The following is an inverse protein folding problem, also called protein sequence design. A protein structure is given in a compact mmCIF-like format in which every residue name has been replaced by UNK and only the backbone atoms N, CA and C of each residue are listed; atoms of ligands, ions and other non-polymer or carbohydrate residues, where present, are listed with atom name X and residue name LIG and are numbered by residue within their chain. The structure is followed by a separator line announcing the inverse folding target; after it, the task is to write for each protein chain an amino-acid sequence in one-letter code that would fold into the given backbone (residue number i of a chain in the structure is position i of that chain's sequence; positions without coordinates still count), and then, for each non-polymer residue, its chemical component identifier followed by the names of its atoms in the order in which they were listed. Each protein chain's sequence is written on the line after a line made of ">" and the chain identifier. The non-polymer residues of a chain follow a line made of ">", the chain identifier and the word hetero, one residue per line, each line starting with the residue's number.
data_IF_996256297445
#
_entry.id   IF_996256297445
#
_cell.length_a   1.000
_cell.length_b   1.000
_cell.length_c   1.000
_cell.angle_alpha   90.00
_cell.angle_beta   90.00
_cell.angle_gamma   90.00
#
_symmetry.space_group_name_H-M   'P 1'
#
loop_
_entity.id
_entity.type
_entity.pdbx_description
1 polymer ?
#
# COMPACT_ATOMS: atom_id res chain seq x y z
N UNK A 1 -9.48 19.02 -8.74
CA UNK A 1 -10.37 18.35 -7.55
C UNK A 1 -11.04 17.20 -8.28
N UNK A 2 -12.08 17.53 -9.18
CA UNK A 2 -12.98 16.91 -9.61
C UNK A 2 -12.46 15.46 -10.47
N UNK A 3 -11.02 15.20 -10.38
CA UNK A 3 -10.54 14.64 -11.67
C UNK A 3 -9.76 13.45 -11.12
N UNK A 4 -9.38 13.33 -9.75
CA UNK A 4 -8.87 12.42 -8.32
C UNK A 4 -10.19 11.41 -8.10
N UNK A 5 -11.18 12.22 -7.78
CA UNK A 5 -12.40 11.58 -7.14
C UNK A 5 -13.06 10.67 -8.42
N UNK A 6 -12.93 11.10 -9.79
CA UNK A 6 -13.51 10.17 -10.99
C UNK A 6 -12.66 9.33 -10.95
N UNK A 7 -11.60 9.58 -11.18
CA UNK A 7 -10.18 8.28 -11.65
C UNK A 7 -10.60 7.21 -10.84
N UNK A 8 -10.22 7.66 -9.39
CA UNK A 8 -10.41 6.42 -8.29
C UNK A 8 -11.96 5.43 -8.52
N UNK A 9 -12.45 6.52 -8.56
CA UNK A 9 -14.28 5.52 -8.39
C UNK A 9 -14.24 4.88 -9.53
N UNK A 10 -13.46 5.51 -10.73
CA UNK A 10 -13.75 4.54 -12.00
C UNK A 10 -12.83 3.20 -12.07
N UNK A 11 -11.68 3.76 -11.35
CA UNK A 11 -10.74 2.18 -10.62
C UNK A 11 -11.78 1.06 -9.80
N UNK A 12 -11.93 1.83 -8.55
CA UNK A 12 -13.11 1.11 -8.14
C UNK A 12 -14.10 0.54 -8.53
N UNK A 13 -15.07 0.82 -9.57
CA UNK A 13 -16.18 0.53 -10.29
C UNK A 13 -15.50 -0.76 -11.22
N UNK A 14 -14.19 -0.73 -11.61
CA UNK A 14 -13.82 -1.34 -12.47
C UNK A 14 -13.31 -2.94 -11.60
N UNK A 15 -12.62 -2.97 -10.42
CA UNK A 15 -12.20 -3.34 -9.45
C UNK A 15 -13.30 -4.80 -9.11
N UNK A 16 -14.69 -3.81 -8.60
CA UNK A 16 -15.91 -4.43 -8.16
C UNK A 16 -16.33 -5.39 -9.55
N UNK A 17 -16.41 -4.59 -10.44
CA UNK A 17 -17.05 -5.56 -11.69
C UNK A 17 -15.82 -6.67 -11.98
N UNK A 18 -15.39 -7.11 -11.72
CA UNK A 18 -14.15 -8.32 -11.74
C UNK A 18 -14.61 -9.14 -10.76
N UNK A 19 -15.23 -9.12 -9.73
CA UNK A 19 -15.27 -9.66 -8.21
C UNK A 19 -17.09 -10.48 -8.63
N UNK A 20 -17.70 -10.61 -9.53
CA UNK A 20 -18.90 -11.20 -10.06
C UNK A 20 -18.89 -12.61 -10.50
N UNK A 21 -17.90 -12.76 -10.58
CA UNK A 21 -17.60 -13.93 -11.60
C UNK A 21 -17.15 -15.43 -10.93
N UNK A 22 -16.29 -15.04 -9.66
CA UNK A 22 -16.34 -16.11 -8.75
C UNK A 22 -17.35 -16.72 -8.02
N UNK A 23 -18.07 -18.22 -8.54
CA UNK A 23 -18.68 -19.04 -7.69
C UNK A 23 -17.78 -19.72 -6.86
N UNK A 24 -17.60 -19.17 -5.78
CA UNK A 24 -16.44 -19.83 -4.77
C UNK A 24 -17.26 -20.97 -4.36
N UNK A 25 -17.01 -22.07 -4.56
CA UNK A 25 -17.22 -23.47 -3.56
C UNK A 25 -16.45 -23.24 -2.41
N UNK A 26 -17.35 -23.39 -1.38
CA UNK A 26 -16.86 -23.26 -0.45
C UNK A 26 -15.74 -24.43 -0.03
N UNK A 27 -14.66 -24.91 -0.70
CA UNK A 27 -13.96 -25.28 -0.76
C UNK A 27 -12.59 -24.75 0.83
N UNK A 28 -12.27 -24.73 1.46
CA UNK A 28 -11.43 -24.09 2.38
C UNK A 28 -9.94 -23.83 1.54
N UNK A 29 -9.84 -23.40 0.53
CA UNK A 29 -8.99 -22.53 0.15
C UNK A 29 -8.27 -21.34 1.08
N UNK A 30 -7.15 -20.84 1.97
CA UNK A 30 -6.69 -19.75 2.68
C UNK A 30 -6.17 -19.17 1.25
N UNK A 31 -7.17 -18.54 0.73
CA UNK A 31 -6.73 -17.26 0.11
C UNK A 31 -4.91 -16.48 0.39
N UNK A 32 -3.89 -17.04 -0.27
CA UNK A 32 -2.39 -17.43 0.77
C UNK A 32 -1.78 -16.12 0.78
N UNK A 33 -2.71 -15.34 -0.91
CA UNK A 33 -2.49 -14.09 -2.22
C UNK A 33 -2.81 -13.12 -1.74
N UNK A 34 -2.46 -11.74 -1.25
CA UNK A 34 -3.80 -10.72 -1.27
C UNK A 34 -2.59 -9.82 -2.13
N UNK A 35 -3.57 -9.02 -3.21
CA UNK A 35 -2.85 -7.75 -3.66
C UNK A 35 -3.67 -6.25 -3.19
N UNK A 36 -2.61 -5.51 -2.93
CA UNK A 36 -3.12 -4.62 -2.65
C UNK A 36 -3.30 -3.56 -3.74
N UNK A 37 -4.14 -2.75 -4.17
CA UNK A 37 -4.24 -1.82 -5.44
C UNK A 37 -4.39 -0.62 -4.48
N UNK A 38 -3.59 0.48 -4.59
CA UNK A 38 -3.87 1.46 -4.23
C UNK A 38 -2.67 2.99 -4.56
N UNK A 39 -3.92 3.95 -4.16
CA UNK A 39 -3.99 5.43 -4.73
C UNK A 39 -4.00 6.60 -3.59
N UNK A 40 -3.74 7.49 -4.27
CA UNK A 40 -3.64 8.86 -3.31
C UNK A 40 -2.55 9.49 -3.41
N UNK A 41 -2.29 10.47 -2.14
CA UNK A 41 -1.09 12.14 -2.55
C UNK A 41 0.05 11.80 -1.54
N UNK A 42 1.25 11.94 -2.44
CA UNK A 42 2.56 11.43 -2.69
C UNK A 42 3.01 13.24 -1.66
N UNK A 43 4.11 12.82 -0.56
CA UNK A 43 4.42 14.41 -0.12
C UNK A 43 3.43 15.51 0.10
N UNK A 44 2.64 15.15 0.96
CA UNK A 44 1.17 15.54 1.53
C UNK A 44 1.82 17.37 2.33
N UNK A 45 2.99 17.19 2.77
CA UNK A 45 3.77 18.06 3.64
C UNK A 45 4.12 19.61 2.94
N UNK A 46 4.04 19.04 1.37
CA UNK A 46 4.89 19.97 0.34
C UNK A 46 3.35 20.42 -0.49
N UNK A 47 2.79 21.52 -0.74
CA UNK A 47 1.71 21.33 -1.47
C UNK A 47 2.18 21.80 -3.08
N UNK A 48 3.48 22.42 -3.08
CA UNK A 48 4.28 23.00 -4.34
C UNK A 48 4.64 21.42 -4.99
N UNK A 49 4.71 20.11 -3.86
CA UNK A 49 5.60 19.00 -4.81
C UNK A 49 4.64 18.13 -4.89
N UNK A 50 3.32 17.72 -3.93
CA UNK A 50 2.54 16.79 -4.33
C UNK A 50 2.17 16.46 -5.41
N UNK A 51 2.30 15.05 -5.15
CA UNK A 51 2.00 14.09 -6.85
C UNK A 51 0.97 13.12 -6.01
N UNK A 52 -0.33 12.88 -7.37
CA UNK A 52 -0.60 11.77 -7.26
C UNK A 52 -0.01 10.32 -7.52
N UNK A 53 -0.20 9.56 -6.60
CA UNK A 53 0.34 8.14 -6.52
C UNK A 53 -0.32 6.99 -6.95
N UNK A 54 0.38 5.79 -7.47
CA UNK A 54 -0.71 4.76 -7.64
C UNK A 54 0.48 3.61 -7.60
N UNK A 55 -0.09 2.57 -7.08
CA UNK A 55 0.78 1.41 -6.54
C UNK A 55 0.13 -0.25 -6.27
N UNK A 56 1.08 -1.22 -6.31
CA UNK A 56 0.45 -2.08 -6.08
C UNK A 56 1.35 -2.60 -4.93
N UNK A 57 0.84 -3.73 -4.03
CA UNK A 57 1.61 -4.91 -2.88
C UNK A 57 1.14 -5.75 -3.25
N UNK A 58 1.73 -6.77 -3.17
CA UNK A 58 1.58 -8.50 -2.92
C UNK A 58 2.07 -8.58 -1.43
N UNK A 59 0.94 -9.35 -0.39
CA UNK A 59 1.28 -10.04 0.50
C UNK A 59 0.92 -11.48 0.20
N UNK A 60 1.45 -12.47 1.11
CA UNK A 60 2.16 -13.79 0.74
C UNK A 60 1.28 -14.03 2.48
N UNK A 61 0.34 -14.75 2.38
CA UNK A 61 -0.06 -15.23 4.30
C UNK A 61 0.54 -16.79 4.21
N UNK A 62 0.69 -17.66 3.24
CA UNK A 62 1.86 -18.57 3.53
C UNK A 62 2.84 -18.65 3.78
N UNK A 63 3.58 -17.86 3.94
CA UNK A 63 5.02 -17.39 4.41
C UNK A 63 4.86 -16.80 6.03
N UNK A 64 3.50 -16.21 6.27
CA UNK A 64 3.21 -15.63 7.65
C UNK A 64 4.41 -16.02 9.21
N UNK A 65 4.39 -15.80 9.79
CA UNK A 65 4.95 -16.56 11.51
C UNK A 65 3.80 -15.57 12.81
N UNK A 66 3.75 -16.33 13.09
CA UNK A 66 3.38 -16.30 14.59
C UNK A 66 4.61 -15.14 15.76
N UNK A 67 4.18 -14.11 15.68
CA UNK A 67 5.30 -13.70 16.33
C UNK A 67 4.64 -13.23 17.81
N UNK A 68 5.26 -12.55 19.14
CA UNK A 68 4.86 -11.53 19.74
C UNK A 68 4.00 -10.38 19.47
N UNK A 69 4.79 -10.22 17.99
CA UNK A 69 3.83 -9.02 17.14
C UNK A 69 2.96 -9.13 16.37
N UNK A 70 2.44 -10.13 16.85
CA UNK A 70 1.23 -10.38 16.29
C UNK A 70 1.68 -11.13 15.04
N UNK A 71 0.52 -11.71 13.85
CA UNK A 71 0.58 -12.31 12.69
C UNK A 71 1.44 -11.55 11.66
N UNK A 72 2.67 -12.05 11.72
CA UNK A 72 3.79 -11.04 10.23
C UNK A 72 3.69 -11.38 8.73
N UNK A 73 3.42 -11.25 7.72
CA UNK A 73 3.60 -11.78 6.88
C UNK A 73 4.96 -10.94 5.69
N UNK A 74 5.10 -11.49 4.55
CA UNK A 74 6.11 -10.42 3.86
C UNK A 74 5.33 -10.03 2.93
N UNK A 75 5.46 -8.92 2.35
CA UNK A 75 4.82 -7.56 1.47
C UNK A 75 6.40 -7.49 0.18
N UNK A 76 5.89 -7.19 -0.79
CA UNK A 76 6.42 -6.99 -2.01
C UNK A 76 5.48 -5.76 -2.86
N UNK A 77 6.35 -5.12 -3.02
CA UNK A 77 4.74 -3.98 -3.85
C UNK A 77 6.07 -2.75 -4.79
N UNK A 78 5.56 -2.01 -5.47
CA UNK A 78 5.82 -0.96 -6.74
C UNK A 78 4.74 0.11 -6.32
N UNK A 79 5.48 1.37 -6.26
CA UNK A 79 4.55 2.74 -7.04
C UNK A 79 5.19 3.17 -7.38
N UNK A 80 4.86 4.27 -8.20
CA UNK A 80 4.92 5.10 -8.74
C UNK A 80 4.11 6.73 -8.94
N UNK A 81 4.53 7.75 -9.29
CA UNK A 81 3.82 8.96 -8.88
C UNK A 81 3.79 9.74 -10.23
N UNK A 82 2.67 10.59 -10.64
CA UNK A 82 2.46 11.62 -11.88
C UNK A 82 3.81 12.18 -12.63
N UNK A 83 4.64 12.56 -11.59
CA UNK A 83 6.00 13.40 -11.34
C UNK A 83 6.78 11.96 -12.45
N UNK A 84 6.61 10.65 -11.87
CA UNK A 84 7.34 9.42 -12.47
C UNK A 84 8.02 9.49 -11.39
N UNK A 85 7.79 9.39 -10.33
CA UNK A 85 9.44 8.77 -9.14
C UNK A 85 8.35 8.07 -8.72
N UNK A 86 9.48 6.42 -8.82
CA UNK A 86 9.27 5.33 -8.89
C UNK A 86 10.28 4.32 -7.53
N UNK A 87 9.57 3.65 -6.58
CA UNK A 87 9.59 3.40 -5.39
C UNK A 87 9.24 1.35 -5.28
N UNK A 88 10.01 0.69 -5.26
CA UNK A 88 10.22 -0.75 -5.36
C UNK A 88 10.71 -1.06 -4.01
N UNK A 89 9.51 -2.05 -3.46
CA UNK A 89 9.98 -1.72 -1.88
C UNK A 89 9.71 -3.94 -1.88
N UNK A 90 10.06 -4.37 -1.15
CA UNK A 90 9.83 -5.59 0.04
C UNK A 90 10.01 -5.45 1.57
N UNK A 91 9.24 -5.89 1.92
CA UNK A 91 8.91 -6.01 3.52
C UNK A 91 8.55 -6.41 4.51
N UNK A 92 7.92 -5.87 5.70
CA UNK A 92 6.73 -7.28 6.23
C UNK A 92 6.06 -6.45 6.77
N UNK A 93 4.76 -6.60 7.02
CA UNK A 93 3.35 -5.91 7.72
C UNK A 93 3.13 -7.17 8.81
N UNK A 94 2.41 -6.78 9.91
CA UNK A 94 1.75 -7.48 10.91
C UNK A 94 0.31 -7.35 11.51
N UNK A 95 -0.51 -7.88 10.85
CA UNK A 95 -1.79 -7.50 10.96
C UNK A 95 -2.51 -7.69 12.48
N UNK A 96 -3.40 -7.22 12.49
CA UNK A 96 -4.05 -6.51 14.02
C UNK A 96 -5.93 -6.36 14.18
N UNK A 97 -6.58 -7.41 14.25
CA UNK A 97 -7.87 -7.14 14.25
C UNK A 97 -8.76 -6.74 15.34
N UNK A 98 -9.43 -5.47 15.38
CA UNK A 98 -9.88 -4.88 16.44
C UNK A 98 -11.41 -4.70 16.14
N UNK A 99 -12.03 -5.51 16.66
CA UNK A 99 -13.90 -5.60 16.55
C UNK A 99 -13.72 -6.19 14.58
N UNK A 100 -14.14 -5.21 13.94
CA UNK A 100 -14.53 -4.93 12.36
C UNK A 100 -13.35 -4.44 11.68
N UNK A 101 -12.27 -3.95 12.47
CA UNK A 101 -11.29 -2.86 12.02
C UNK A 101 -10.30 -4.09 11.81
N UNK A 102 -9.80 -3.57 10.61
CA UNK A 102 -7.80 -4.07 10.67
C UNK A 102 -6.96 -3.11 11.32
N UNK A 103 -6.13 -3.77 11.66
CA UNK A 103 -4.90 -2.45 11.80
C UNK A 103 -3.65 -3.29 10.99
N UNK A 104 -3.02 -2.70 10.06
CA UNK A 104 -1.42 -3.38 9.53
C UNK A 104 -0.77 -2.39 10.04
N UNK A 105 0.00 -2.09 10.88
CA UNK A 105 1.45 -1.56 10.37
C UNK A 105 2.55 -2.25 9.39
N UNK A 106 3.31 -1.54 8.84
CA UNK A 106 3.95 -2.06 7.80
C UNK A 106 5.47 -1.63 7.79
N UNK A 107 6.52 -2.73 7.46
CA UNK A 107 8.05 -1.45 7.19
C UNK A 107 9.14 -2.09 5.98
N UNK A 108 9.08 -1.44 5.29
CA UNK A 108 9.77 -1.70 3.89
C UNK A 108 10.81 -1.15 3.52
N UNK A 109 12.29 -1.34 3.28
CA UNK A 109 13.00 -1.03 2.68
C UNK A 109 12.63 -1.35 1.22
N UNK A 110 13.34 -0.32 0.58
CA UNK A 110 13.27 -0.49 -0.82
C UNK A 110 14.36 0.69 -1.81
N UNK A 111 14.16 0.99 -3.24
CA UNK A 111 14.85 1.13 -3.91
C UNK A 111 13.84 2.68 -4.51
N UNK A 112 14.19 3.88 -4.52
CA UNK A 112 13.32 5.43 -4.58
C UNK A 112 14.02 5.55 -6.01
N UNK A 113 13.30 6.41 -7.26
CA UNK A 113 14.00 6.73 -8.34
C UNK A 113 13.24 7.91 -8.23
N UNK A 114 14.23 8.85 -7.76
CA UNK A 114 13.56 10.72 -8.33
C UNK A 114 13.07 10.45 -9.97
N UNK A 115 11.93 10.94 -10.50
CA UNK A 115 11.61 11.40 -11.83
C UNK A 115 11.78 13.05 -11.67
N UNK A 116 10.54 14.11 -12.24
CA UNK A 116 10.63 15.22 -11.84
C UNK A 116 9.98 15.58 -10.66
N UNK A 117 9.59 14.87 -9.77
CA UNK A 117 8.92 15.09 -8.14
C UNK A 117 10.09 15.31 -7.53
N UNK A 118 10.08 14.60 -6.01
CA UNK A 118 10.99 15.10 -5.07
C UNK A 118 12.12 14.09 -4.46
N UNK A 119 12.84 14.79 -4.79
CA UNK A 119 14.58 14.46 -4.56
C UNK A 119 14.82 13.55 -2.46
N UNK A 120 14.66 12.21 -2.65
CA UNK A 120 14.95 12.13 -1.26
C UNK A 120 16.34 12.05 -0.87
N UNK A 121 16.91 11.96 -1.48
CA UNK A 121 18.32 12.58 -0.98
C UNK A 121 19.42 10.95 -0.96
N UNK A 122 18.49 9.73 -1.19
CA UNK A 122 19.32 8.36 -0.93
C UNK A 122 18.09 7.52 -2.64
N UNK A 123 18.76 6.82 -3.14
CA UNK A 123 18.13 5.84 -3.89
C UNK A 123 17.55 4.72 -2.85
N UNK A 124 18.02 4.30 -1.78
CA UNK A 124 18.31 3.38 -0.58
C UNK A 124 16.40 4.35 0.64
N UNK A 125 15.57 4.11 0.65
CA UNK A 125 14.16 4.80 1.58
C UNK A 125 13.83 3.26 1.93
N UNK A 126 13.15 3.81 3.58
CA UNK A 126 12.30 3.51 4.17
C UNK A 126 11.36 3.72 3.83
N UNK A 127 9.86 3.13 3.91
CA UNK A 127 8.83 3.31 3.96
C UNK A 127 8.20 2.59 5.49
N UNK A 128 7.68 3.29 6.53
CA UNK A 128 6.82 2.99 7.36
C UNK A 128 5.49 3.57 6.90
N UNK A 129 4.58 2.45 7.07
CA UNK A 129 2.89 2.37 6.99
C UNK A 129 2.42 2.05 7.94
N UNK A 130 0.92 2.60 8.10
CA UNK A 130 -0.02 2.45 8.88
C UNK A 130 -1.70 2.23 8.30
N UNK A 131 -1.98 1.39 7.92
CA UNK A 131 -3.23 0.80 7.12
C UNK A 131 -4.78 0.54 8.49
N UNK A 132 -5.58 1.27 8.48
CA UNK A 132 -6.73 0.55 8.74
C UNK A 132 -7.74 0.21 7.39
N UNK A 133 -8.54 -0.77 8.01
CA UNK A 133 -9.42 -1.28 6.73
C UNK A 133 -10.72 -1.97 7.43
N UNK A 134 -11.24 -2.52 6.95
CA UNK A 134 -12.74 -2.93 6.95
C UNK A 134 -12.70 -3.87 5.70
N UNK A 135 -13.38 -5.46 6.20
CA UNK A 135 -13.72 -6.15 5.27
C UNK A 135 -14.72 -6.42 4.87
N UNK A 136 -15.11 -6.12 3.34
CA UNK A 136 -16.43 -5.72 2.61
C UNK A 136 -17.16 -7.21 2.25
N UNK A 137 -16.17 -8.21 1.64
CA UNK A 137 -16.88 -9.26 0.78
C UNK A 137 -15.82 -10.32 1.57
N UNK A 138 -16.31 -11.52 1.45
CA UNK A 138 -15.16 -12.49 1.37
C UNK A 138 -13.82 -12.72 0.25
N UNK A 139 -12.51 -12.35 0.63
CA UNK A 139 -11.36 -11.63 0.37
C UNK A 139 -11.74 -10.57 -0.73
N UNK A 140 -12.33 -9.56 -0.09
CA UNK A 140 -11.99 -8.06 -0.66
C UNK A 140 -12.19 -7.38 0.76
N UNK A 141 -11.34 -6.24 0.78
CA UNK A 141 -11.10 -5.74 1.75
C UNK A 141 -10.44 -3.80 1.26
N UNK A 142 -11.33 -2.91 2.16
CA UNK A 142 -10.89 -1.43 1.72
C UNK A 142 -10.58 -1.02 2.75
N UNK A 143 -9.26 -0.25 2.76
CA UNK A 143 -8.41 0.39 3.62
C UNK A 143 -8.01 2.33 3.49
N UNK A 144 -7.68 2.57 4.28
CA UNK A 144 -6.90 4.20 4.21
C UNK A 144 -5.77 3.92 5.36
N UNK A 145 -4.25 4.33 4.42
CA UNK A 145 -3.11 3.81 4.71
C UNK A 145 -2.65 5.46 5.16
N UNK A 146 -1.62 6.09 5.88
CA UNK A 146 -0.88 6.88 6.05
C UNK A 146 0.72 6.18 5.77
N UNK A 147 1.75 6.70 5.17
CA UNK A 147 3.20 6.04 4.80
C UNK A 147 3.92 7.69 5.31
N UNK A 148 5.17 6.69 5.72
CA UNK A 148 6.21 8.08 5.75
C UNK A 148 7.61 7.37 5.11
N UNK A 149 7.78 7.72 4.36
CA UNK A 149 9.29 7.18 3.49
C UNK A 149 10.68 8.29 3.62
N UNK A 150 11.31 7.53 4.48
CA UNK A 150 12.94 8.29 4.32
C UNK A 150 13.88 7.45 4.16
N UNK A 151 15.31 7.90 4.43
CA UNK A 151 16.41 7.43 3.86
C UNK A 151 17.24 6.80 5.54
N UNK A 152 16.23 7.54 6.56
CA UNK A 152 17.04 7.30 7.90
C UNK A 152 18.92 7.76 8.08
N UNK A 153 18.63 9.35 7.63
CA UNK A 153 20.19 9.70 7.13
C UNK A 153 21.14 9.06 6.93
N UNK A 154 20.80 8.16 6.06
CA UNK A 154 22.19 7.48 4.82
C UNK A 154 22.24 7.79 3.63
N UNK A 155 21.47 9.37 3.35
CA UNK A 155 22.24 10.41 2.16
C UNK A 155 22.65 11.39 2.76
N UNK A 156 22.92 12.39 1.99
CA UNK A 156 23.46 13.73 2.34
C UNK A 156 22.32 14.60 2.84
N UNK A 157 21.26 14.38 2.64
CA UNK A 157 19.88 15.03 3.26
C UNK A 157 18.83 13.61 3.46
N UNK A 158 17.78 14.03 4.05
CA UNK A 158 16.78 13.26 4.36
C UNK A 158 15.28 14.26 4.61
N UNK A 159 14.75 14.65 3.26
CA UNK A 159 13.45 15.50 3.64
C UNK A 159 12.29 14.74 4.00
N UNK A 160 12.18 13.63 3.53
CA UNK A 160 11.40 12.53 3.80
C UNK A 160 9.74 13.22 3.01
N UNK A 161 9.19 12.38 3.16
CA UNK A 161 7.75 12.48 2.19
C UNK A 161 6.54 11.61 3.33
N UNK A 162 5.06 12.19 3.23
CA UNK A 162 4.40 11.60 3.95
C UNK A 162 3.37 11.44 2.97
N UNK A 163 2.62 10.71 3.19
CA UNK A 163 1.53 10.16 2.03
C UNK A 163 0.16 9.67 2.60
N UNK A 164 -1.02 9.62 1.75
CA UNK A 164 -2.23 9.10 2.00
C UNK A 164 -2.45 8.53 1.15
N UNK A 165 -3.00 6.85 1.31
CA UNK A 165 -3.67 6.29 0.11
C UNK A 165 -4.87 5.76 0.64
N UNK A 166 -5.86 5.36 -0.23
CA UNK A 166 -7.18 4.25 -0.63
C UNK A 166 -6.33 3.12 -1.07
N UNK A 167 -7.13 2.05 -0.05
CA UNK A 167 -6.57 0.56 -0.39
C UNK A 167 -7.61 -0.30 -0.85
N UNK A 168 -7.49 -0.97 -1.96
CA UNK A 168 -8.63 -1.81 -2.49
C UNK A 168 -7.64 -3.24 -2.35
N UNK A 169 -7.73 -4.54 -1.41
CA UNK A 169 -6.76 -5.46 -0.77
C UNK A 169 -7.91 -6.58 -1.89
N UNK A 170 -7.54 -7.37 -2.49
CA UNK A 170 -8.08 -8.50 -2.90
C UNK A 170 -7.23 -9.83 -2.43
N UNK A 171 -7.61 -11.06 -2.24
CA UNK A 171 -7.19 -12.36 -1.84
C UNK A 171 -7.58 -12.95 -2.93
N UNK A 172 -6.95 -14.31 -3.09
CA UNK A 172 -7.02 -15.52 -4.22
C UNK A 172 -6.27 -17.12 -4.01
#
# INVERSE_FOLDING_TARGET
>A
MNNIIVKILTIFLILVGLTKNINADESKFYDSHEYNFFSGVFDITNEAKNSELFGVQHSNEDLFRDTFLGKISPITGFMITDNADTYFYTGVQAEYKIGKLNLTPSFSPGIYTVGDGKDLGSPLEFKSEVQLSIDLLPGTTLGYSQSHLSNADLGDTNPGADSYMFNFMKSF
#
